data_IF_051790497863
#
_entry.id   IF_051790497863
#
_cell.length_a   1.000
_cell.length_b   1.000
_cell.length_c   1.000
_cell.angle_alpha   90.00
_cell.angle_beta   90.00
_cell.angle_gamma   90.00
#
_symmetry.space_group_name_H-M   'P 1'
#
loop_
_entity.id
_entity.type
_entity.pdbx_description
1 polymer ?
#
# COMPACT_ATOMS: atom_id res chain seq x y z
N UNK A 1 -10.98 37.04 9.74
CA UNK A 1 -10.86 37.64 10.64
C UNK A 1 -9.45 36.93 11.01
N UNK A 2 -9.22 37.79 13.33
CA UNK A 2 -8.24 37.06 13.71
C UNK A 2 -8.81 35.82 14.03
N UNK A 3 -7.51 34.63 14.21
CA UNK A 3 -7.61 33.79 14.34
C UNK A 3 -8.36 33.39 15.87
N UNK A 4 -8.59 34.27 16.88
CA UNK A 4 -9.05 33.72 18.04
C UNK A 4 -10.99 34.74 18.37
N UNK A 5 -10.74 35.30 17.32
CA UNK A 5 -12.52 35.75 16.93
C UNK A 5 -12.72 34.72 15.90
N UNK A 6 -12.26 34.14 15.54
CA UNK A 6 -12.66 32.94 14.55
C UNK A 6 -12.46 31.66 15.31
N UNK A 7 -11.98 31.25 16.47
CA UNK A 7 -12.42 30.85 17.84
C UNK A 7 -13.90 30.86 18.52
N UNK A 8 -13.94 32.43 18.87
CA UNK A 8 -14.92 32.66 19.43
C UNK A 8 -16.42 32.59 18.86
N UNK A 9 -16.25 32.80 17.22
CA UNK A 9 -17.12 32.50 16.36
C UNK A 9 -17.76 31.10 16.62
N UNK A 10 -16.29 30.22 16.18
CA UNK A 10 -16.78 28.52 15.77
C UNK A 10 -17.33 27.87 17.25
N UNK A 11 -17.16 28.62 18.55
CA UNK A 11 -17.44 28.11 19.54
C UNK A 11 -19.04 28.89 19.93
N UNK A 12 -19.39 29.60 19.41
CA UNK A 12 -20.86 29.87 19.26
C UNK A 12 -21.82 29.31 18.43
N UNK A 13 -21.30 28.91 17.27
CA UNK A 13 -21.74 28.02 16.29
C UNK A 13 -21.65 26.68 16.83
N UNK A 14 -20.69 26.20 17.16
CA UNK A 14 -21.05 24.80 18.32
C UNK A 14 -22.12 24.67 19.33
N UNK A 15 -22.29 25.67 20.23
CA UNK A 15 -23.34 25.99 21.24
C UNK A 15 -24.95 25.91 20.57
N UNK A 16 -24.58 26.51 19.40
CA UNK A 16 -25.82 26.61 18.81
C UNK A 16 -26.75 25.45 17.95
N UNK A 17 -25.21 24.00 17.29
CA UNK A 17 -25.82 23.11 16.86
C UNK A 17 -26.78 22.21 17.59
N UNK A 18 -27.73 22.08 16.44
CA UNK A 18 -28.32 20.42 17.03
C UNK A 18 -27.87 19.45 17.91
N UNK A 19 -28.01 19.05 18.89
CA UNK A 19 -27.46 17.91 20.30
C UNK A 19 -28.11 16.75 19.60
N UNK A 20 -27.90 16.11 18.29
CA UNK A 20 -28.48 14.70 18.16
C UNK A 20 -27.22 13.55 18.35
N UNK A 21 -27.85 13.01 19.43
CA UNK A 21 -27.33 11.48 19.54
C UNK A 21 -26.95 10.69 18.90
N UNK A 22 -25.78 10.12 18.05
CA UNK A 22 -25.54 9.49 16.66
C UNK A 22 -25.70 8.03 16.97
N UNK A 23 -26.83 7.03 17.21
CA UNK A 23 -27.24 5.86 17.33
C UNK A 23 -26.56 5.17 16.38
N UNK A 24 -26.29 3.39 17.24
CA UNK A 24 -25.74 2.97 16.26
C UNK A 24 -26.63 2.44 15.23
N UNK A 25 -27.89 2.49 15.41
CA UNK A 25 -28.78 1.76 14.41
C UNK A 25 -29.02 2.59 13.01
N UNK A 26 -28.30 3.73 12.53
CA UNK A 26 -28.68 3.91 11.75
C UNK A 26 -27.32 4.23 10.81
N UNK A 27 -26.40 2.97 11.03
CA UNK A 27 -25.29 2.66 10.67
C UNK A 27 -25.16 1.95 9.18
N UNK A 28 -26.21 0.85 8.78
CA UNK A 28 -27.24 0.55 7.91
C UNK A 28 -27.71 0.95 6.91
N UNK A 29 -28.11 2.36 6.75
CA UNK A 29 -28.77 2.63 5.94
C UNK A 29 -27.71 4.11 4.78
N UNK A 30 -27.47 4.06 3.30
CA UNK A 30 -26.44 4.66 3.08
C UNK A 30 -26.72 6.32 2.68
N UNK A 31 -27.80 6.62 3.36
CA UNK A 31 -28.79 7.85 3.50
C UNK A 31 -27.30 8.80 4.58
N UNK A 32 -27.04 9.77 4.28
CA UNK A 32 -26.22 11.22 4.74
C UNK A 32 -26.76 11.59 6.23
N UNK A 33 -25.29 11.62 6.82
CA UNK A 33 -26.32 12.15 8.23
C UNK A 33 -26.25 13.34 8.22
N UNK A 34 -27.37 14.27 9.06
CA UNK A 34 -27.94 15.70 8.99
C UNK A 34 -26.90 15.94 9.68
N UNK A 35 -25.15 16.83 9.63
CA UNK A 35 -24.06 17.01 10.66
C UNK A 35 -23.77 18.19 9.99
N UNK A 36 -23.10 19.16 10.51
CA UNK A 36 -22.26 20.52 10.53
C UNK A 36 -21.30 20.51 11.55
N UNK A 37 -19.75 20.22 10.95
CA UNK A 37 -18.42 20.24 10.93
C UNK A 37 -17.89 21.39 11.08
N UNK A 38 -17.23 21.81 12.22
CA UNK A 38 -17.14 23.47 12.84
C UNK A 38 -15.30 23.29 12.69
N UNK A 39 -14.94 24.46 12.13
CA UNK A 39 -13.37 24.22 11.89
C UNK A 39 -13.00 25.87 12.18
N UNK A 40 -11.39 25.66 11.63
CA UNK A 40 -10.70 26.88 11.38
C UNK A 40 -10.09 26.80 9.87
N UNK A 41 -10.37 27.76 8.71
CA UNK A 41 -9.48 27.69 8.04
C UNK A 41 -8.95 28.88 7.52
N UNK A 42 -7.84 28.90 6.69
CA UNK A 42 -6.91 30.17 6.67
C UNK A 42 -7.94 31.25 5.73
N UNK A 43 -7.40 32.66 5.84
CA UNK A 43 -7.79 33.47 5.02
C UNK A 43 -6.18 34.59 4.99
N UNK A 44 -6.08 34.76 3.57
CA UNK A 44 -4.54 35.69 4.00
C UNK A 44 -3.50 35.19 4.58
N UNK A 45 -2.39 35.93 5.05
CA UNK A 45 -1.59 35.67 5.24
C UNK A 45 -1.80 35.26 7.01
N UNK A 46 -2.38 35.69 7.67
CA UNK A 46 -2.33 35.59 9.35
C UNK A 46 -3.73 35.85 9.60
N UNK A 47 -4.82 35.41 8.76
CA UNK A 47 -6.23 35.85 9.25
C UNK A 47 -6.63 34.28 8.80
N UNK A 48 -7.82 34.24 9.61
CA UNK A 48 -8.86 32.98 9.62
C UNK A 48 -10.32 33.03 9.25
N UNK A 49 -11.03 31.83 8.87
CA UNK A 49 -12.58 32.17 8.82
C UNK A 49 -13.21 30.81 9.31
N UNK A 50 -14.10 30.90 10.04
CA UNK A 50 -14.73 29.36 10.28
C UNK A 50 -15.08 28.48 8.85
N UNK A 51 -14.57 27.23 9.38
CA UNK A 51 -14.68 26.49 8.15
C UNK A 51 -15.94 25.58 8.68
N UNK A 52 -16.99 25.22 7.94
CA UNK A 52 -17.91 24.43 7.96
C UNK A 52 -17.89 23.36 6.48
N UNK A 53 -18.33 22.70 7.13
CA UNK A 53 -18.16 21.11 6.28
C UNK A 53 -19.33 20.37 6.38
N UNK A 54 -20.20 19.96 5.50
CA UNK A 54 -21.97 19.61 4.99
C UNK A 54 -21.87 18.06 4.55
N UNK A 55 -21.94 17.08 4.71
CA UNK A 55 -22.28 16.29 3.91
C UNK A 55 -23.55 16.59 2.90
N UNK A 56 -24.53 17.32 2.82
CA UNK A 56 -25.52 17.33 1.85
C UNK A 56 -25.65 19.06 1.50
N UNK A 57 -25.93 19.75 0.96
CA UNK A 57 -26.44 20.87 0.81
C UNK A 57 -27.83 21.59 1.61
N UNK A 58 -28.66 20.38 2.04
CA UNK A 58 -30.04 20.32 2.79
C UNK A 58 -29.44 20.57 4.29
N UNK A 59 -28.38 20.65 4.55
CA UNK A 59 -27.96 20.71 5.51
C UNK A 59 -27.21 21.74 6.45
N UNK A 60 -27.11 22.98 5.20
CA UNK A 60 -26.88 24.15 5.66
C UNK A 60 -28.18 25.07 6.33
N UNK A 61 -29.72 24.33 6.27
CA UNK A 61 -30.37 24.68 7.40
C UNK A 61 -30.07 24.63 9.10
N UNK A 62 -29.16 23.49 9.11
CA UNK A 62 -28.78 23.46 10.38
C UNK A 62 -27.67 24.91 10.73
N UNK A 63 -27.06 25.58 9.98
CA UNK A 63 -26.34 26.42 10.72
C UNK A 63 -26.99 27.33 10.96
N UNK A 64 -26.69 27.84 12.19
CA UNK A 64 -27.76 28.74 13.15
C UNK A 64 -27.65 30.10 12.73
N UNK A 65 -28.36 30.85 12.73
CA UNK A 65 -28.81 32.43 12.19
C UNK A 65 -27.25 33.17 13.14
N UNK A 66 -26.40 33.53 12.67
CA UNK A 66 -25.35 34.56 12.73
C UNK A 66 -25.44 35.71 12.61
N UNK A 67 -26.20 36.22 11.48
CA UNK A 67 -26.68 37.47 11.22
C UNK A 67 -25.06 38.02 9.65
N UNK A 68 -25.68 38.37 8.91
CA UNK A 68 -25.16 38.62 7.92
C UNK A 68 -23.31 38.58 7.94
N UNK A 69 -22.97 39.66 8.77
CA UNK A 69 -21.64 39.77 9.32
C UNK A 69 -20.57 38.41 9.03
N UNK A 70 -21.22 37.68 10.37
CA UNK A 70 -20.81 36.24 10.65
C UNK A 70 -20.34 35.45 9.42
N UNK A 71 -21.50 35.24 8.50
CA UNK A 71 -21.68 34.83 7.31
C UNK A 71 -20.71 34.78 6.33
N UNK A 72 -20.03 35.91 6.48
CA UNK A 72 -19.37 36.58 5.34
C UNK A 72 -17.83 35.78 5.79
N UNK A 73 -17.81 35.77 7.16
CA UNK A 73 -16.61 34.57 7.59
C UNK A 73 -16.39 33.45 7.87
N UNK A 74 -17.56 32.71 7.24
CA UNK A 74 -17.80 31.34 7.07
C UNK A 74 -17.17 30.83 5.85
N UNK A 75 -16.53 29.91 5.84
CA UNK A 75 -15.97 28.95 4.69
C UNK A 75 -16.91 27.70 4.49
N UNK A 76 -18.21 27.90 3.65
CA UNK A 76 -18.93 26.46 3.78
C UNK A 76 -18.88 26.01 2.74
N UNK A 77 -18.28 24.18 2.92
CA UNK A 77 -18.39 23.66 1.96
C UNK A 77 -19.15 22.38 1.64
N UNK A 78 -19.72 21.57 0.99
CA UNK A 78 -20.50 20.77 0.98
C UNK A 78 -19.30 19.21 0.46
N UNK A 79 -19.17 18.29 1.39
CA UNK A 79 -17.67 17.59 0.90
C UNK A 79 -18.33 16.10 0.85
N UNK A 80 -19.61 15.96 0.96
CA UNK A 80 -20.14 14.66 1.09
C UNK A 80 -19.71 14.01 2.52
N UNK A 81 -20.05 12.55 2.54
CA UNK A 81 -20.03 11.97 3.17
C UNK A 81 -18.59 11.64 3.65
N UNK A 82 -18.05 11.77 4.75
CA UNK A 82 -17.12 11.41 5.21
C UNK A 82 -17.10 9.47 5.79
N UNK A 83 -16.66 8.99 4.99
CA UNK A 83 -16.17 7.48 5.77
C UNK A 83 -14.58 7.19 6.28
N UNK A 84 -14.70 6.32 7.15
CA UNK A 84 -12.98 5.68 7.45
C UNK A 84 -12.43 5.46 6.61
N UNK A 85 -11.81 6.11 5.92
CA UNK A 85 -10.85 5.25 4.81
C UNK A 85 -10.26 3.69 5.29
N UNK A 86 -10.92 2.82 4.66
CA UNK A 86 -10.34 1.42 5.00
C UNK A 86 -9.21 0.68 4.19
N UNK A 87 -8.45 0.04 4.68
CA UNK A 87 -7.33 -0.40 3.20
C UNK A 87 -8.15 -1.69 2.65
N UNK A 88 -8.01 -1.54 1.27
CA UNK A 88 -8.54 -2.33 0.25
C UNK A 88 -8.69 -3.73 0.52
N UNK A 89 -9.85 -4.82 0.70
CA UNK A 89 -10.28 -6.14 0.61
C UNK A 89 -9.52 -6.54 -0.44
N UNK A 90 -9.13 -8.36 -0.31
CA UNK A 90 -7.96 -9.22 -0.32
C UNK A 90 -9.21 -9.43 -2.17
N UNK A 91 -10.44 -9.66 -2.13
CA UNK A 91 -10.90 -9.14 -3.21
C UNK A 91 -10.81 -7.96 -3.98
N UNK A 92 -10.81 -6.81 -3.53
CA UNK A 92 -10.45 -5.62 -4.42
C UNK A 92 -9.52 -5.88 -5.03
N UNK A 93 -8.50 -6.30 -4.43
CA UNK A 93 -6.55 -6.47 -4.85
C UNK A 93 -6.35 -7.63 -6.15
N UNK A 94 -7.81 -8.28 -5.92
CA UNK A 94 -7.78 -9.39 -7.44
C UNK A 94 -8.36 -9.07 -7.89
N UNK A 95 -9.10 -8.10 -8.72
CA UNK A 95 -9.96 -7.61 -9.76
C UNK A 95 -8.95 -6.87 -10.38
N UNK A 96 -9.13 -7.20 -11.78
CA UNK A 96 -8.80 -6.26 -13.00
C UNK A 96 -8.64 -4.66 -12.37
N UNK A 97 -7.45 -3.69 -12.66
CA UNK A 97 -7.33 -2.54 -11.93
C UNK A 97 -6.63 -1.46 -12.82
N UNK A 98 -7.02 -0.61 -13.08
CA UNK A 98 -6.32 0.35 -14.45
C UNK A 98 -6.75 1.74 -13.37
N UNK A 99 -5.54 2.43 -13.36
CA UNK A 99 -4.07 2.52 -13.53
C UNK A 99 -3.64 1.23 -12.27
N UNK A 100 -2.50 0.56 -12.74
CA UNK A 100 -1.98 -0.20 -12.24
C UNK A 100 -1.37 0.52 -10.55
N UNK A 101 -1.72 -0.20 -9.42
CA UNK A 101 -1.07 0.25 -8.32
C UNK A 101 -0.11 -0.52 -6.93
N UNK A 102 0.29 -0.61 -6.42
CA UNK A 102 1.18 -1.44 -5.27
C UNK A 102 0.05 -2.54 -4.67
N UNK A 103 0.50 -3.97 -4.72
CA UNK A 103 -0.69 -4.64 -4.01
C UNK A 103 -1.80 -5.63 -4.57
N UNK A 104 -1.66 -5.63 -5.98
CA UNK A 104 -2.89 -5.69 -6.55
C UNK A 104 -2.30 -6.97 -7.56
N UNK A 105 -3.16 -8.30 -7.91
CA UNK A 105 -2.81 -9.43 -8.67
C UNK A 105 -2.02 -9.42 -9.62
N UNK A 106 -0.60 -10.06 -10.18
CA UNK A 106 0.07 -10.03 -10.98
C UNK A 106 0.85 -11.09 -11.02
N UNK A 107 1.09 -11.61 -12.59
CA UNK A 107 2.23 -13.26 -12.54
C UNK A 107 2.46 -13.03 -13.98
N UNK A 108 3.87 -13.88 -14.27
CA UNK A 108 3.71 -14.66 -15.64
C UNK A 108 2.62 -15.45 -15.69
N UNK A 109 2.02 -15.99 -17.43
CA UNK A 109 0.84 -17.04 -17.85
C UNK A 109 1.27 -18.19 -17.14
N UNK A 110 2.22 -18.32 -17.00
CA UNK A 110 2.49 -19.14 -16.82
C UNK A 110 2.46 -20.04 -14.66
N UNK A 111 1.97 -18.80 -14.11
CA UNK A 111 2.62 -18.98 -12.77
C UNK A 111 1.33 -18.45 -12.30
N UNK A 112 0.50 -19.07 -10.68
CA UNK A 112 -0.52 -18.83 -9.97
C UNK A 112 -0.97 -17.71 -10.28
N UNK A 113 -0.38 -16.43 -8.96
CA UNK A 113 -0.44 -15.80 -8.83
C UNK A 113 0.19 -14.77 -8.20
N UNK A 114 1.10 -13.68 -8.01
CA UNK A 114 1.56 -12.87 -6.47
C UNK A 114 1.23 -11.75 -6.73
N UNK A 115 2.17 -10.82 -6.01
CA UNK A 115 1.82 -9.07 -5.80
C UNK A 115 2.73 -7.81 -6.30
N UNK A 116 1.94 -7.22 -7.24
CA UNK A 116 2.58 -6.21 -7.92
C UNK A 116 3.39 -5.33 -6.41
N UNK A 117 4.50 -5.40 -6.15
CA UNK A 117 5.40 -4.89 -5.07
C UNK A 117 5.32 -3.28 -5.19
N UNK A 118 5.68 -2.97 -6.37
CA UNK A 118 5.60 -1.42 -6.55
C UNK A 118 6.52 -1.49 -8.19
N UNK A 119 6.64 0.22 -8.19
CA UNK A 119 7.56 0.61 -9.46
C UNK A 119 8.42 1.41 -9.11
N UNK A 120 9.70 0.73 -9.95
CA UNK A 120 10.82 0.81 -10.30
C UNK A 120 11.31 1.91 -11.58
N UNK A 121 12.29 2.83 -11.25
CA UNK A 121 12.62 2.93 -13.33
C UNK A 121 14.02 1.95 -13.56
N UNK A 122 14.10 1.19 -14.99
CA UNK A 122 14.96 0.86 -15.57
C UNK A 122 15.55 1.49 -16.95
N UNK A 123 16.20 0.79 -17.45
CA UNK A 123 16.96 1.40 -18.89
C UNK A 123 15.32 1.05 -19.78
N UNK A 124 14.67 0.77 -19.74
CA UNK A 124 13.80 0.38 -20.49
C UNK A 124 11.96 1.29 -20.20
N UNK A 125 12.56 2.25 -18.95
CA UNK A 125 11.18 2.84 -18.75
C UNK A 125 10.99 2.53 -17.01
N UNK A 126 9.43 2.82 -16.84
CA UNK A 126 8.61 2.53 -15.79
C UNK A 126 8.49 1.25 -15.76
N UNK A 127 9.11 0.34 -14.81
CA UNK A 127 9.03 -1.01 -14.64
C UNK A 127 7.84 -1.44 -13.45
N UNK A 128 7.52 -2.59 -13.31
CA UNK A 128 6.91 -2.87 -12.37
C UNK A 128 7.74 -3.99 -11.41
N UNK A 129 8.04 -4.16 -9.87
CA UNK A 129 8.65 -4.83 -9.27
C UNK A 129 7.99 -6.24 -8.66
N UNK A 130 8.03 -7.11 -8.54
CA UNK A 130 7.77 -8.10 -7.83
C UNK A 130 8.92 -9.54 -7.78
N UNK A 131 8.45 -10.49 -7.22
CA UNK A 131 9.43 -11.78 -7.62
C UNK A 131 9.91 -12.63 -8.82
N UNK A 132 10.87 -12.96 -8.68
CA UNK A 132 11.24 -13.89 -10.03
C UNK A 132 10.40 -14.86 -10.19
N UNK A 133 9.94 -15.77 -8.88
CA UNK A 133 8.81 -16.74 -9.13
C UNK A 133 7.99 -16.59 -9.45
N UNK A 134 7.17 -14.87 -9.60
CA UNK A 134 5.95 -14.89 -9.76
C UNK A 134 5.86 -14.15 -11.53
N UNK A 135 6.87 -13.33 -11.78
CA UNK A 135 7.57 -13.06 -12.68
C UNK A 135 7.97 -13.66 -13.79
N UNK A 136 9.02 -14.15 -13.22
CA UNK A 136 9.60 -15.34 -14.48
C UNK A 136 9.42 -16.46 -14.16
N UNK A 137 9.13 -16.97 -13.60
CA UNK A 137 8.05 -18.24 -13.61
C UNK A 137 9.44 -19.29 -12.39
N UNK A 138 10.23 -18.65 -11.44
CA UNK A 138 11.59 -19.86 -11.30
C UNK A 138 12.33 -19.55 -12.17
N UNK A 139 12.98 -19.29 -12.46
CA UNK A 139 13.88 -18.82 -14.21
C UNK A 139 13.56 -19.12 -15.29
N UNK A 140 12.03 -20.41 -15.35
CA UNK A 140 11.58 -20.81 -16.27
C UNK A 140 11.13 -19.98 -17.53
N UNK A 141 10.56 -18.64 -17.14
CA UNK A 141 10.29 -17.87 -18.00
C UNK A 141 11.35 -17.42 -19.06
N UNK A 142 11.44 -16.54 -20.40
CA UNK A 142 12.05 -15.67 -21.03
C UNK A 142 12.20 -14.06 -20.99
N UNK A 143 12.65 -13.73 -20.73
CA UNK A 143 13.09 -11.93 -21.21
C UNK A 143 12.15 -11.84 -22.46
N UNK A 144 11.13 -10.95 -22.46
CA UNK A 144 10.63 -10.45 -23.05
C UNK A 144 9.26 -11.23 -23.55
N UNK A 145 8.39 -11.95 -21.92
CA UNK A 145 7.44 -12.76 -21.87
C UNK A 145 6.34 -11.61 -21.06
N UNK A 146 5.22 -12.13 -21.91
CA UNK A 146 4.66 -11.08 -21.30
C UNK A 146 4.16 -11.60 -19.55
N UNK A 147 3.60 -9.88 -18.78
CA UNK A 147 3.18 -10.22 -17.74
C UNK A 147 1.63 -9.43 -17.38
N UNK A 148 0.79 -10.49 -16.98
CA UNK A 148 -0.77 -10.39 -16.78
C UNK A 148 -1.07 -9.47 -15.19
N UNK A 149 -2.11 -8.84 -15.31
CA UNK A 149 -2.75 -8.37 -14.03
C UNK A 149 -4.51 -8.30 -14.50
N UNK A 150 -5.07 -9.17 -13.67
CA UNK A 150 -5.17 -9.61 -12.78
C UNK A 150 -4.10 -11.08 -13.14
N UNK A 151 -3.20 -11.63 -12.00
CA UNK A 151 -2.51 -12.90 -12.21
C UNK A 151 -3.83 -14.18 -12.65
N UNK A 152 -3.39 -15.35 -13.49
CA UNK A 152 -3.80 -16.19 -13.98
C UNK A 152 -5.16 -16.59 -13.06
N UNK A 153 -4.41 -17.28 -11.84
CA UNK A 153 -5.34 -17.54 -10.30
C UNK A 153 -6.52 -16.67 -10.21
N UNK A 154 -6.63 -15.47 -10.63
CA UNK A 154 -7.30 -14.30 -10.13
C UNK A 154 -8.17 -13.94 -11.69
N UNK A 155 -8.18 -14.80 -12.38
CA UNK A 155 -9.00 -14.76 -13.85
C UNK A 155 -8.32 -13.96 -14.70
N UNK A 156 -7.37 -13.30 -14.67
CA UNK A 156 -6.05 -13.27 -15.50
C UNK A 156 -6.17 -14.32 -16.67
N UNK A 157 -6.07 -13.49 -18.25
CA UNK A 157 -5.56 -14.04 -19.73
C UNK A 157 -4.51 -13.60 -20.64
N UNK A 158 -5.02 -13.96 -21.83
CA UNK A 158 -3.80 -13.16 -23.05
C UNK A 158 -3.91 -11.60 -22.99
N UNK A 159 -5.46 -11.16 -22.90
CA UNK A 159 -6.02 -10.23 -22.95
C UNK A 159 -5.42 -8.62 -22.04
N UNK A 160 -4.95 -9.85 -20.67
CA UNK A 160 -5.08 -8.86 -19.61
C UNK A 160 -3.09 -8.55 -19.26
N UNK A 161 -2.77 -8.45 -20.60
CA UNK A 161 -1.24 -8.20 -20.58
C UNK A 161 -0.78 -6.99 -20.40
N UNK A 162 0.43 -6.31 -19.36
CA UNK A 162 0.16 -5.01 -18.98
C UNK A 162 1.52 -4.96 -18.46
N UNK A 163 2.72 -5.11 -19.25
CA UNK A 163 4.18 -5.06 -18.69
C UNK A 163 4.81 -6.51 -19.54
N UNK A 164 6.44 -6.19 -20.13
CA UNK A 164 7.00 -6.98 -20.86
C UNK A 164 8.05 -7.74 -19.66
N UNK A 165 8.31 -8.80 -19.26
CA UNK A 165 9.44 -8.98 -18.45
C UNK A 165 11.08 -8.67 -19.33
N UNK A 166 11.62 -7.79 -18.14
CA UNK A 166 12.67 -7.34 -18.34
C UNK A 166 14.12 -8.13 -18.01
N UNK A 167 14.14 -7.77 -16.73
CA UNK A 167 15.20 -8.78 -15.95
C UNK A 167 14.43 -9.41 -14.67
N UNK A 168 15.42 -10.47 -14.23
CA UNK A 168 15.11 -10.99 -13.15
C UNK A 168 16.76 -11.76 -12.50
N UNK A 169 16.88 -11.67 -11.54
CA UNK A 169 17.80 -12.44 -10.33
C UNK A 169 18.16 -13.63 -11.05
N UNK A 170 18.63 -14.81 -11.65
CA UNK A 170 18.79 -16.07 -11.64
C UNK A 170 19.04 -16.68 -10.51
N UNK A 171 18.14 -17.77 -9.82
CA UNK A 171 18.65 -18.33 -8.72
C UNK A 171 20.23 -19.35 -9.46
N UNK A 172 21.20 -19.16 -8.34
CA UNK A 172 22.44 -20.35 -7.96
C UNK A 172 22.23 -21.42 -7.85
N UNK A 173 22.75 -22.42 -8.19
CA UNK A 173 23.17 -23.99 -7.78
C UNK A 173 24.09 -23.64 -6.77
N UNK A 174 24.15 -24.54 -6.10
CA UNK A 174 24.94 -24.98 -4.78
C UNK A 174 25.71 -23.60 -3.85
N UNK A 175 25.40 -22.17 -4.61
CA UNK A 175 25.44 -21.09 -3.76
C UNK A 175 24.21 -20.85 -2.86
N UNK A 176 24.39 -19.50 -2.29
CA UNK A 176 23.00 -18.86 -1.52
C UNK A 176 22.98 -17.90 -2.67
N UNK A 177 21.62 -17.48 -2.53
CA UNK A 177 20.87 -16.48 -3.30
C UNK A 177 20.51 -15.18 -2.61
N UNK A 178 20.51 -13.77 -2.89
CA UNK A 178 20.15 -12.79 -2.39
C UNK A 178 19.26 -12.36 -2.40
N UNK A 179 18.52 -12.68 -3.38
CA UNK A 179 17.16 -11.80 -4.10
C UNK A 179 16.35 -13.17 -4.62
N UNK A 180 15.07 -12.83 -4.43
CA UNK A 180 13.92 -13.45 -5.53
C UNK A 180 13.60 -12.35 -6.04
N UNK A 181 13.42 -11.75 -7.52
CA UNK A 181 12.86 -10.53 -7.93
C UNK A 181 13.46 -10.57 -9.42
N UNK A 182 11.91 -9.47 -9.71
CA UNK A 182 11.86 -9.57 -11.04
C UNK A 182 11.23 -8.31 -11.87
N UNK A 183 11.88 -7.60 -12.23
CA UNK A 183 11.13 -6.44 -12.89
C UNK A 183 10.36 -6.88 -14.42
N UNK A 184 9.20 -6.00 -14.64
CA UNK A 184 8.66 -6.12 -16.00
C UNK A 184 8.17 -4.64 -16.63
N UNK A 185 8.48 -3.84 -17.64
CA UNK A 185 8.41 -3.06 -18.14
C UNK A 185 7.20 -2.25 -18.67
N UNK A 186 6.57 -1.72 -17.98
CA UNK A 186 5.06 -0.94 -18.41
C UNK A 186 4.99 -1.20 -20.17
N UNK A 187 3.90 -1.76 -20.56
CA UNK A 187 3.76 -1.88 -22.14
C UNK A 187 2.99 0.01 -22.68
N UNK A 188 3.19 0.19 -23.61
CA UNK A 188 2.33 1.48 -23.48
C UNK A 188 1.49 1.69 -23.32
N UNK A 189 1.15 2.60 -23.05
CA UNK A 189 -0.43 3.37 -22.42
C UNK A 189 -0.86 2.59 -21.42
N UNK A 190 -0.09 1.49 -20.57
CA UNK A 190 -0.79 1.24 -19.16
C UNK A 190 -0.27 2.29 -17.98
N UNK A 191 -1.42 3.19 -17.74
CA UNK A 191 -1.38 3.68 -16.73
C UNK A 191 -0.70 3.10 -15.25
N UNK A 192 0.02 3.78 -14.41
CA UNK A 192 0.36 3.28 -13.05
C UNK A 192 0.39 4.18 -11.89
N UNK A 193 0.07 4.30 -10.80
CA UNK A 193 0.13 5.09 -9.77
C UNK A 193 1.06 4.73 -8.42
N UNK A 194 2.30 4.75 -8.55
CA UNK A 194 2.73 4.47 -7.32
C UNK A 194 2.58 4.91 -6.19
N UNK A 195 1.86 5.94 -5.86
CA UNK A 195 2.19 6.40 -4.25
C UNK A 195 0.41 5.67 -3.85
N UNK A 196 -0.06 4.53 -4.59
CA UNK A 196 -1.61 4.83 -4.07
C UNK A 196 -1.49 2.99 -3.18
N UNK A 197 -0.71 3.73 -2.15
CA UNK A 197 -0.60 2.80 -1.03
C UNK A 197 -1.19 2.78 0.44
N UNK A 198 -1.69 2.03 1.35
CA UNK A 198 -2.23 2.36 2.38
C UNK A 198 -1.50 3.33 3.12
N UNK A 199 -2.38 4.76 3.75
CA UNK A 199 -1.36 5.83 3.99
C UNK A 199 -0.64 6.99 3.14
N UNK A 200 -1.01 6.49 1.98
CA UNK A 200 -0.02 7.58 0.70
C UNK A 200 0.94 7.15 0.31
N UNK A 201 1.67 7.92 -0.42
CA UNK A 201 2.91 7.22 -1.19
C UNK A 201 3.76 6.49 0.06
N UNK A 202 5.00 5.74 -0.35
CA UNK A 202 6.03 5.43 0.62
C UNK A 202 7.14 7.11 0.30
N UNK A 203 8.44 6.47 1.17
CA UNK A 203 9.56 7.17 0.69
C UNK A 203 10.40 7.28 -0.32
N UNK A 204 10.82 8.01 -0.84
CA UNK A 204 11.89 8.07 -1.91
C UNK A 204 12.91 7.33 -2.20
N UNK A 205 13.63 7.27 -1.00
CA UNK A 205 14.86 7.01 -0.59
C UNK A 205 14.63 5.70 0.04
N UNK A 206 15.36 4.51 -0.74
CA UNK A 206 15.61 2.98 0.14
C UNK A 206 16.80 3.12 1.25
N UNK A 207 16.71 2.94 2.34
CA UNK A 207 17.45 2.81 3.09
C UNK A 207 18.51 1.26 2.93
N UNK A 208 19.49 1.28 2.93
CA UNK A 208 20.58 0.18 3.21
C UNK A 208 20.10 -0.71 3.97
N UNK A 209 20.64 -2.57 3.53
CA UNK A 209 19.96 -3.34 4.40
C UNK A 209 20.60 -3.26 5.50
N UNK A 210 21.44 -2.47 6.02
CA UNK A 210 22.35 -2.69 7.46
C UNK A 210 21.42 -2.26 8.33
N UNK A 211 20.55 -0.41 8.08
CA UNK A 211 19.51 0.39 8.08
C UNK A 211 18.30 -0.68 8.92
N UNK A 212 18.23 -1.76 9.02
CA UNK A 212 16.75 -2.43 8.85
C UNK A 212 17.77 -2.97 10.35
N UNK A 213 16.53 -2.39 11.59
CA UNK A 213 16.81 -3.10 12.64
C UNK A 213 15.84 -4.28 13.22
N UNK A 214 15.89 -5.11 13.85
CA UNK A 214 15.33 -5.67 14.87
C UNK A 214 14.51 -5.29 15.11
N UNK A 215 12.97 -5.38 15.68
CA UNK A 215 11.55 -4.71 16.63
C UNK A 215 11.25 -3.30 15.82
N UNK A 216 11.87 -3.03 14.15
CA UNK A 216 11.14 -2.06 13.80
C UNK A 216 9.72 -2.57 13.07
N UNK A 217 8.81 -2.01 13.19
CA UNK A 217 7.33 -2.21 12.74
C UNK A 217 7.70 -2.00 11.08
N UNK A 218 6.49 -2.74 11.02
CA UNK A 218 6.55 -2.85 9.34
C UNK A 218 5.26 -2.82 8.90
N UNK A 219 4.61 -2.77 7.74
CA UNK A 219 3.54 -3.07 7.03
C UNK A 219 3.93 -3.56 5.18
N UNK A 220 2.70 -3.94 4.58
CA UNK A 220 2.69 -4.39 3.21
C UNK A 220 0.98 -4.25 3.17
N UNK A 221 1.32 -4.65 1.87
CA UNK A 221 0.13 -4.73 0.77
C UNK A 221 -0.15 -5.57 -0.03
N UNK A 222 -0.54 -6.82 0.17
CA UNK A 222 -0.23 -7.97 -0.33
C UNK A 222 -1.60 -8.86 -1.03
N UNK A 223 -1.96 -9.03 -2.21
CA UNK A 223 -3.24 -9.55 -2.81
C UNK A 223 -3.81 -10.88 -2.12
N UNK A 224 -3.25 -11.12 -1.36
CA UNK A 224 -4.05 -12.62 -0.37
C UNK A 224 -4.52 -11.96 1.17
N UNK A 225 -3.84 -11.35 1.48
CA UNK A 225 -3.82 -11.05 3.17
C UNK A 225 -4.54 -9.50 2.96
N UNK A 226 -4.21 -8.82 2.01
CA UNK A 226 -4.08 -7.25 2.25
C UNK A 226 -3.69 -6.56 3.15
N UNK A 227 -3.68 -5.61 3.58
CA UNK A 227 -2.78 -4.73 4.06
C UNK A 227 -2.49 -5.22 5.47
N UNK A 228 -1.20 -6.10 6.18
CA UNK A 228 -0.92 -6.56 7.24
C UNK A 228 0.33 -5.51 8.25
N UNK A 229 0.09 -5.59 9.17
CA UNK A 229 1.18 -4.97 9.99
C UNK A 229 1.90 -6.42 10.79
N UNK A 230 3.23 -6.07 11.32
CA UNK A 230 4.34 -6.86 11.24
C UNK A 230 5.31 -5.89 12.27
N UNK A 231 6.34 -7.20 12.52
CA UNK A 231 7.54 -6.48 13.44
C UNK A 231 8.69 -7.18 12.91
N UNK A 232 9.80 -6.94 12.64
CA UNK A 232 11.23 -7.62 11.91
C UNK A 232 11.66 -8.36 13.23
N UNK A 233 11.55 -9.78 13.21
CA UNK A 233 12.33 -10.56 14.35
C UNK A 233 14.00 -10.45 14.05
N UNK A 234 14.45 -10.93 13.04
CA UNK A 234 15.62 -11.16 13.25
C UNK A 234 16.20 -10.60 11.39
N UNK A 235 17.24 -9.96 11.42
CA UNK A 235 18.00 -9.30 9.86
C UNK A 235 19.21 -10.16 9.75
N UNK A 236 19.56 -10.10 8.66
CA UNK A 236 21.24 -10.99 8.10
C UNK A 236 20.82 -12.65 8.71
N UNK A 237 19.56 -13.01 8.15
CA UNK A 237 19.48 -14.25 8.53
C UNK A 237 19.78 -15.48 7.16
N UNK A 238 20.70 -15.86 7.04
CA UNK A 238 21.82 -17.08 6.40
C UNK A 238 21.37 -18.66 6.38
N UNK A 239 21.35 -18.72 5.00
CA UNK A 239 21.13 -20.23 5.15
C UNK A 239 19.12 -20.06 4.84
N UNK A 240 18.54 -19.47 4.67
CA UNK A 240 16.94 -19.74 5.00
C UNK A 240 16.80 -20.59 3.22
N UNK A 241 15.94 -21.59 3.97
CA UNK A 241 15.65 -22.55 2.62
C UNK A 241 13.97 -22.51 2.00
N UNK A 242 14.04 -22.41 0.77
CA UNK A 242 13.42 -22.74 0.44
C UNK A 242 13.14 -22.93 -0.59
N UNK A 243 11.87 -24.08 -0.80
CA UNK A 243 11.25 -24.90 -1.97
C UNK A 243 10.51 -24.27 -3.11
N UNK A 244 10.61 -24.20 -4.31
CA UNK A 244 10.24 -23.62 -5.45
C UNK A 244 10.16 -24.61 -6.47
N UNK A 245 9.04 -25.23 -6.43
CA UNK A 245 8.56 -27.01 -7.14
C UNK A 245 9.29 -28.07 -6.81
N UNK A 246 10.40 -28.79 -7.39
CA UNK A 246 10.68 -30.00 -6.73
C UNK A 246 11.97 -29.22 -6.36
N UNK A 247 12.82 -28.11 -6.64
CA UNK A 247 14.14 -27.81 -5.93
C UNK A 247 13.76 -26.83 -5.02
N UNK A 248 15.49 -27.30 -3.93
CA UNK A 248 15.37 -26.05 -2.52
C UNK A 248 16.56 -24.82 -3.02
N UNK A 249 16.25 -23.67 -2.82
CA UNK A 249 17.33 -22.56 -2.78
C UNK A 249 17.57 -22.02 -1.50
N UNK A 250 18.64 -21.95 -1.48
CA UNK A 250 19.16 -21.26 -0.15
C UNK A 250 19.03 -19.43 -0.12
N UNK A 251 18.79 -18.85 0.55
CA UNK A 251 18.99 -17.46 0.81
C UNK A 251 19.64 -17.11 2.02
N UNK A 252 20.61 -16.04 1.75
CA UNK A 252 21.65 -15.75 2.77
C UNK A 252 20.76 -13.94 2.78
N UNK A 253 21.60 -13.33 4.01
CA UNK A 253 21.17 -11.80 4.46
C UNK A 253 19.35 -11.78 4.32
N UNK A 254 18.65 -12.09 5.02
CA UNK A 254 16.95 -12.08 4.96
C UNK A 254 16.86 -11.40 6.46
N UNK A 255 15.67 -10.56 6.11
CA UNK A 255 15.14 -10.11 6.73
C UNK A 255 13.65 -11.38 7.25
N UNK A 256 13.58 -11.78 8.91
CA UNK A 256 12.77 -12.20 9.40
C UNK A 256 11.64 -11.20 9.88
N UNK A 257 10.38 -11.73 9.35
CA UNK A 257 9.05 -10.71 10.31
C UNK A 257 8.19 -11.53 10.36
N UNK A 258 7.44 -11.55 11.68
CA UNK A 258 6.34 -11.88 12.52
C UNK A 258 5.03 -11.12 12.17
N UNK A 259 3.63 -11.42 12.20
CA UNK A 259 2.69 -10.71 12.14
C UNK A 259 2.15 -10.02 13.27
N UNK A 260 1.56 -9.06 13.65
CA UNK A 260 1.16 -8.40 15.12
C UNK A 260 -0.35 -8.86 15.36
N UNK A 261 -1.03 -9.29 14.25
CA UNK A 261 -2.69 -9.66 14.57
C UNK A 261 -2.84 -11.25 13.57
N UNK A 262 -1.87 -12.36 13.79
CA UNK A 262 -1.76 -13.45 13.60
C UNK A 262 -0.46 -13.42 12.11
N UNK A 263 -0.78 -14.42 10.89
CA UNK A 263 0.03 -14.10 10.04
C UNK A 263 0.56 -13.13 9.68
N UNK A 264 1.75 -12.71 9.34
CA UNK A 264 2.03 -11.50 8.63
C UNK A 264 1.56 -11.40 7.10
N UNK A 265 1.67 -12.77 6.05
CA UNK A 265 1.56 -12.88 5.41
C UNK A 265 1.47 -14.39 4.86
N UNK A 266 0.92 -14.72 3.41
CA UNK A 266 -0.17 -15.73 3.23
C UNK A 266 0.80 -16.39 1.79
N UNK A 267 0.51 -17.27 0.79
CA UNK A 267 0.91 -17.57 -0.11
C UNK A 267 -0.37 -16.79 -1.20
N UNK A 268 0.96 -16.22 -2.20
CA UNK A 268 0.16 -15.16 -3.26
C UNK A 268 0.55 -13.73 -2.81
N UNK A 269 1.16 -13.43 -1.51
CA UNK A 269 1.76 -12.03 -1.35
C UNK A 269 3.12 -11.90 -1.56
N UNK A 270 3.61 -12.57 -2.20
CA UNK A 270 4.95 -12.95 -3.06
C UNK A 270 5.20 -11.72 -3.78
N UNK A 271 5.80 -11.23 -3.57
CA UNK A 271 6.35 -9.74 -4.18
C UNK A 271 5.68 -8.70 -3.56
N UNK A 272 5.37 -8.52 -2.95
CA UNK A 272 4.63 -7.54 -2.38
C UNK A 272 5.69 -6.65 -1.15
N UNK A 273 6.02 -4.96 -1.67
CA UNK A 273 6.75 -4.84 -0.97
C UNK A 273 6.37 -4.33 0.36
N UNK A 274 7.34 -4.28 1.44
CA UNK A 274 7.48 -4.06 2.97
C UNK A 274 7.93 -2.35 3.29
N UNK A 275 7.28 -2.05 4.03
CA UNK A 275 7.51 -0.72 4.25
C UNK A 275 7.79 -0.74 6.15
N UNK A 276 8.76 0.20 6.31
CA UNK A 276 8.63 0.72 7.85
C UNK A 276 7.45 1.80 8.47
N UNK A 277 6.78 1.39 9.18
CA UNK A 277 5.71 2.55 9.62
C UNK A 277 5.85 3.93 9.97
N UNK A 278 7.48 3.95 10.74
CA UNK A 278 7.29 5.61 11.35
C UNK A 278 7.88 5.66 10.34
N UNK A 279 8.60 5.93 9.35
CA UNK A 279 8.84 6.88 8.34
C UNK A 279 8.31 6.69 7.10
N UNK A 280 7.97 5.40 6.45
CA UNK A 280 7.41 5.16 5.50
C UNK A 280 8.31 4.55 3.99
N UNK A 281 9.36 4.44 4.82
CA UNK A 281 11.12 3.79 4.35
C UNK A 281 10.56 2.63 3.43
N UNK A 282 10.40 1.85 2.13
CA UNK A 282 10.94 0.62 1.69
C UNK A 282 11.66 0.02 2.12
N UNK A 283 11.55 -1.04 2.68
CA UNK A 283 12.96 -1.71 3.10
C UNK A 283 13.41 -3.05 2.39
N UNK A 284 11.87 -3.47 2.14
CA UNK A 284 12.14 -5.43 1.83
C UNK A 284 10.89 -6.00 1.13
N UNK A 285 11.35 -6.87 -0.04
CA UNK A 285 10.44 -7.20 -0.84
C UNK A 285 10.21 -8.88 -0.85
N UNK A 286 9.18 -9.18 -0.15
CA UNK A 286 8.40 -10.29 0.36
C UNK A 286 8.81 -11.19 -0.56
N UNK A 287 9.19 -12.76 0.15
CA UNK A 287 9.13 -14.23 -0.78
C UNK A 287 8.76 -15.03 -0.88
N UNK A 288 8.99 -15.41 0.72
CA UNK A 288 8.62 -17.18 1.31
C UNK A 288 8.32 -16.54 2.85
N UNK A 289 7.79 -17.58 3.08
CA UNK A 289 7.38 -17.50 4.50
C UNK A 289 6.80 -19.03 5.40
N UNK A 290 6.46 -19.44 6.61
CA UNK A 290 6.11 -20.77 7.28
C UNK A 290 4.94 -20.43 7.71
N UNK A 291 4.19 -21.61 8.15
CA UNK A 291 2.65 -21.97 8.75
C UNK A 291 2.73 -22.29 10.18
N UNK A 292 4.45 -22.21 10.70
CA UNK A 292 4.77 -22.35 12.26
C UNK A 292 5.99 -21.30 12.44
N UNK A 293 6.17 -21.41 14.11
CA UNK A 293 6.65 -20.14 14.26
C UNK A 293 6.46 -18.70 14.42
N UNK A 294 7.34 -17.83 14.81
CA UNK A 294 6.41 -16.19 15.68
C UNK A 294 6.61 -16.57 17.13
N UNK A 295 6.08 -15.92 17.92
CA UNK A 295 5.96 -15.98 18.91
C UNK A 295 4.28 -16.42 19.66
N UNK A 296 3.62 -16.50 18.55
CA UNK A 296 2.22 -16.52 18.76
C UNK A 296 1.72 -18.17 18.17
N UNK A 297 3.04 -18.21 17.35
CA UNK A 297 2.68 -19.92 16.23
C UNK A 297 2.13 -19.64 14.70
N UNK A 298 2.24 -18.36 14.43
CA UNK A 298 1.24 -17.72 13.17
C UNK A 298 1.88 -18.05 11.94
N UNK A 299 3.64 -18.46 12.24
CA UNK A 299 4.51 -18.44 11.37
C UNK A 299 5.38 -17.08 11.39
N UNK A 300 6.38 -17.24 10.53
CA UNK A 300 7.46 -16.09 9.72
C UNK A 300 7.19 -16.06 8.68
N UNK A 301 7.53 -14.38 8.05
CA UNK A 301 8.12 -14.54 6.71
C UNK A 301 9.36 -13.80 6.73
N UNK A 302 9.78 -14.70 5.52
CA UNK A 302 11.10 -13.97 4.58
C UNK A 302 11.27 -13.00 3.68
N UNK A 303 11.80 -11.84 3.77
CA UNK A 303 11.76 -10.66 2.51
C UNK A 303 13.28 -10.28 2.14
N UNK A 304 13.87 -9.77 1.08
CA UNK A 304 14.70 -9.79 0.46
C UNK A 304 15.34 -7.99 1.03
N UNK A 305 16.40 -7.39 1.65
CA UNK A 305 16.26 -6.34 1.14
C UNK A 305 16.18 -5.49 0.19
N UNK A 306 15.48 -4.71 0.45
CA UNK A 306 14.97 -3.66 -0.93
C UNK A 306 16.00 -3.04 -1.75
N UNK A 307 17.18 -2.41 -0.61
CA UNK A 307 18.50 -2.20 -1.47
C UNK A 307 19.13 -2.78 -2.11
N UNK A 308 19.63 -4.42 -1.73
CA UNK A 308 19.97 -5.66 -2.50
C UNK A 308 19.31 -5.58 -3.70
N UNK A 309 18.22 -6.00 -3.50
CA UNK A 309 17.13 -6.35 -4.91
C UNK A 309 17.41 -4.81 -5.90
N UNK A 310 16.79 -3.56 -5.62
CA UNK A 310 17.93 -2.52 -6.58
C UNK A 310 19.02 -2.69 -7.13
N UNK A 311 19.77 -2.73 -6.19
CA UNK A 311 21.14 -2.71 -6.85
C UNK A 311 21.27 -3.94 -7.81
N UNK A 312 20.62 -5.19 -7.36
CA UNK A 312 21.04 -6.16 -8.79
C UNK A 312 20.42 -6.29 -9.68
N UNK A 313 19.05 -5.69 -9.90
CA UNK A 313 18.18 -5.57 -10.93
C UNK A 313 18.85 -4.07 -11.82
N UNK A 314 19.67 -3.57 -11.05
CA UNK A 314 19.82 -1.81 -11.95
C UNK A 314 18.76 -1.40 -11.78
N UNK A 315 17.97 -1.00 -10.76
CA UNK A 315 16.64 -0.79 -10.57
C UNK A 315 16.99 0.43 -9.93
N UNK A 316 15.52 1.65 -9.96
CA UNK A 316 15.71 2.98 -8.96
C UNK A 316 14.11 2.96 -8.19
N UNK A 317 13.97 2.85 -7.43
CA UNK A 317 12.18 2.91 -6.82
C UNK A 317 11.85 4.45 -7.15
N UNK A 318 10.68 4.59 -7.36
CA UNK A 318 9.49 5.10 -7.68
C UNK A 318 8.66 5.50 -6.86
N UNK A 319 8.42 6.48 -6.09
CA UNK A 319 7.64 6.68 -5.32
C UNK A 319 6.41 7.54 -5.47
N UNK A 320 6.33 8.03 -6.53
CA UNK A 320 5.25 8.78 -7.10
C UNK A 320 5.36 8.92 -8.98
#
# INVERSE_FOLDING_TARGET
MHPDSARELKARILEQLPSAPVVAADAGSDAPWPWVAVGLTPAGTAGARVAVRLQRDGDRALIPDLGRAAEQELDVRVIGRVRALRSPAPEELQQRVRPLRPGISVAHPSVTAGTLGGFVRVAGGTAMLSNNHVLAASDAAAVGDAVLQPGPADGGGPGDRVATLTAFERFREGLPNLVDAAVAVLDAGVGAEPGDVPGGPLGGVVPDALEIDPDDTVEKIGRTTGHTRGLVTAVEVDGVAVQYDDVVHRFDDQIEIQGTAGGFSAGGDSGSVIWRSRDRAPVALLFAGSTTGGSDGSGVTFANPLATVLQLLGAVWLAE
#
